data_IF_268290417679
#
_entry.id   IF_268290417679
#
_cell.length_a   1.000
_cell.length_b   1.000
_cell.length_c   1.000
_cell.angle_alpha   90.00
_cell.angle_beta   90.00
_cell.angle_gamma   90.00
#
_symmetry.space_group_name_H-M   'P 1'
#
loop_
_entity.id
_entity.type
_entity.pdbx_description
1 polymer ?
#
# COMPACT_ATOMS: atom_id res chain seq x y z
N UNK A 1 5.21 -16.53 -13.00
CA UNK A 1 4.08 -16.52 -12.15
C UNK A 1 4.58 -15.21 -11.16
N UNK A 2 5.89 -15.63 -10.26
CA UNK A 2 5.93 -14.38 -9.43
C UNK A 2 5.79 -12.41 -9.34
N UNK A 3 6.09 -12.26 -10.55
CA UNK A 3 6.66 -11.47 -11.33
C UNK A 3 4.87 -10.81 -11.19
N UNK A 4 3.88 -11.63 -11.81
CA UNK A 4 2.59 -10.70 -12.11
C UNK A 4 1.98 -10.43 -10.93
N UNK A 5 2.41 -11.78 -9.66
CA UNK A 5 1.45 -11.89 -8.72
C UNK A 5 1.83 -10.58 -8.07
N UNK A 6 3.18 -10.17 -8.14
CA UNK A 6 3.73 -8.94 -7.23
C UNK A 6 3.14 -7.92 -8.18
N UNK A 7 3.03 -7.76 -9.30
CA UNK A 7 2.44 -6.19 -9.74
C UNK A 7 0.72 -6.43 -9.36
N UNK A 8 0.10 -7.83 -9.29
CA UNK A 8 -1.33 -7.32 -9.07
C UNK A 8 -1.51 -7.05 -7.15
N UNK A 9 -0.59 -7.63 -6.49
CA UNK A 9 -0.41 -7.27 -5.48
C UNK A 9 -0.25 -5.61 -4.83
N UNK A 10 0.60 -4.64 -6.09
CA UNK A 10 0.75 -3.27 -5.40
C UNK A 10 -0.62 -3.34 -5.91
N UNK A 11 -0.99 -3.67 -7.15
CA UNK A 11 -2.87 -2.89 -8.38
C UNK A 11 -3.90 -2.63 -6.83
N UNK A 12 -3.77 -3.79 -5.99
CA UNK A 12 -5.10 -4.23 -4.95
C UNK A 12 -4.97 -3.26 -3.89
N UNK A 13 -3.57 -2.87 -3.64
CA UNK A 13 -3.66 -1.75 -3.09
C UNK A 13 -3.68 -0.76 -3.33
N UNK A 14 -3.54 -0.46 -4.01
CA UNK A 14 -3.56 0.81 -5.03
C UNK A 14 -5.07 1.20 -5.22
N UNK A 15 -5.93 0.27 -5.67
CA UNK A 15 -7.73 0.28 -5.68
C UNK A 15 -8.24 0.50 -4.48
N UNK A 16 -7.78 -0.22 -3.12
CA UNK A 16 -8.27 0.31 -1.52
C UNK A 16 -7.89 1.75 -1.34
N UNK A 17 -7.05 2.07 -2.12
CA UNK A 17 -6.22 3.52 -1.75
C UNK A 17 -7.21 4.42 -2.49
N UNK A 18 -7.57 4.10 -3.79
CA UNK A 18 -8.57 5.21 -4.67
C UNK A 18 -9.57 5.22 -4.37
N UNK A 19 -10.55 4.08 -3.66
CA UNK A 19 -11.63 4.39 -2.86
C UNK A 19 -11.23 4.96 -1.13
N UNK A 20 -10.76 5.30 -0.90
CA UNK A 20 -10.72 5.67 0.37
C UNK A 20 -9.63 7.39 0.58
N UNK A 21 -9.20 7.38 -0.28
CA UNK A 21 -8.31 8.95 -0.24
C UNK A 21 -8.74 9.58 -1.15
N UNK A 22 -8.80 11.17 -1.05
CA UNK A 22 -9.24 11.71 -1.89
C UNK A 22 -7.82 11.87 -2.97
N UNK A 23 -8.73 12.36 -4.70
CA UNK A 23 -7.57 12.39 -5.91
C UNK A 23 -6.57 12.82 -6.18
N UNK A 24 -6.64 14.06 -5.00
CA UNK A 24 -5.16 14.72 -5.08
C UNK A 24 -4.04 14.56 -4.55
N UNK A 25 -4.01 13.58 -3.69
CA UNK A 25 -3.00 12.69 -2.94
C UNK A 25 -2.48 11.93 -3.97
N UNK A 26 -2.80 11.00 -4.64
CA UNK A 26 -2.47 9.73 -5.26
C UNK A 26 -1.42 10.16 -6.50
N UNK A 27 -0.83 11.07 -6.83
CA UNK A 27 0.14 11.47 -7.92
C UNK A 27 1.63 11.58 -6.67
N UNK A 28 1.95 11.78 -5.84
CA UNK A 28 2.44 12.04 -5.18
C UNK A 28 2.50 10.81 -3.81
N UNK A 29 2.56 9.79 -4.15
CA UNK A 29 2.51 8.58 -2.85
C UNK A 29 2.85 7.82 -3.76
N UNK A 30 4.32 7.82 -3.53
CA UNK A 30 5.05 6.44 -3.57
C UNK A 30 4.89 5.43 -3.47
N UNK A 31 4.67 3.85 -4.05
CA UNK A 31 4.25 2.74 -3.30
C UNK A 31 5.18 2.05 -4.02
N UNK A 32 5.75 0.94 -3.35
CA UNK A 32 6.66 0.28 -3.30
C UNK A 32 6.87 -1.26 -3.20
N UNK A 33 6.80 -2.05 -3.44
CA UNK A 33 7.22 -3.65 -2.98
C UNK A 33 8.22 -3.81 -2.17
N UNK A 34 8.57 -3.73 -0.69
CA UNK A 34 9.74 -4.28 -0.29
C UNK A 34 10.21 -5.42 -0.13
N UNK A 35 9.35 -6.49 0.04
CA UNK A 35 9.26 -7.72 0.56
C UNK A 35 8.76 -8.71 0.30
N UNK A 36 8.84 -10.25 -0.52
CA UNK A 36 8.23 -11.04 -0.88
C UNK A 36 8.61 -12.12 -0.31
N UNK A 37 7.99 -13.26 0.70
CA UNK A 37 8.16 -14.02 1.57
C UNK A 37 7.52 -15.10 1.39
N UNK A 38 7.78 -16.68 1.21
CA UNK A 38 7.35 -17.64 1.64
C UNK A 38 7.50 -18.05 2.36
N UNK A 39 6.49 -18.35 3.97
CA UNK A 39 6.45 -18.86 4.75
C UNK A 39 7.01 -20.20 4.78
N UNK A 40 7.71 -20.92 5.88
CA UNK A 40 7.61 -22.21 5.66
C UNK A 40 6.38 -23.01 6.30
N UNK A 41 4.81 -22.51 6.98
CA UNK A 41 3.55 -23.00 7.11
C UNK A 41 2.99 -22.76 5.92
N UNK A 42 3.52 -22.11 4.51
CA UNK A 42 2.90 -21.95 3.76
C UNK A 42 1.58 -20.92 3.30
N UNK A 43 2.10 -19.94 4.41
CA UNK A 43 1.43 -18.30 4.23
C UNK A 43 2.19 -17.12 3.33
N UNK A 44 2.51 -16.61 2.92
CA UNK A 44 2.16 -15.64 2.17
C UNK A 44 2.89 -14.41 3.18
N UNK A 45 4.34 -13.50 3.28
CA UNK A 45 4.28 -12.51 3.67
C UNK A 45 4.84 -11.45 2.27
N UNK A 46 4.05 -10.33 2.29
CA UNK A 46 4.13 -9.44 1.21
C UNK A 46 4.46 -8.13 2.16
N UNK A 47 5.30 -7.59 1.71
CA UNK A 47 5.40 -6.41 2.65
C UNK A 47 5.29 -5.10 1.77
N UNK A 48 4.64 -4.37 1.64
CA UNK A 48 4.58 -2.97 0.65
C UNK A 48 4.73 -1.75 1.41
N UNK A 49 5.49 -0.31 1.29
CA UNK A 49 5.65 0.74 1.86
C UNK A 49 5.11 2.14 1.26
N UNK A 50 4.45 2.64 1.59
CA UNK A 50 3.79 3.94 0.94
C UNK A 50 4.54 4.89 1.33
N UNK A 51 5.08 5.72 0.88
CA UNK A 51 5.42 7.19 1.42
C UNK A 51 4.71 8.14 0.48
N UNK A 52 4.85 9.51 1.45
CA UNK A 52 4.72 10.41 0.83
C UNK A 52 5.40 11.62 1.42
N UNK A 53 5.50 13.29 0.78
CA UNK A 53 6.32 13.91 0.57
C UNK A 53 5.56 15.01 1.63
N UNK A 54 4.71 15.01 1.88
CA UNK A 54 3.99 16.05 2.93
C UNK A 54 3.31 15.20 4.23
N UNK A 55 3.61 16.07 5.84
CA UNK A 55 3.00 15.20 7.00
C UNK A 55 1.72 15.14 6.60
N UNK A 56 1.15 16.26 5.98
CA UNK A 56 -0.42 16.84 5.64
C UNK A 56 -1.02 15.54 5.36
N UNK A 57 -0.55 15.00 4.08
CA UNK A 57 -0.89 13.66 3.23
C UNK A 57 -0.61 12.44 3.82
N UNK A 58 0.36 11.99 5.34
CA UNK A 58 0.24 11.27 5.37
C UNK A 58 -1.28 11.00 6.51
N UNK A 59 -1.45 12.02 7.20
CA UNK A 59 -2.85 12.39 8.22
C UNK A 59 -3.77 11.59 7.14
N UNK A 60 -3.92 11.55 6.01
CA UNK A 60 -4.65 11.42 4.91
C UNK A 60 -5.24 9.93 4.57
N UNK A 61 -3.80 9.29 4.44
CA UNK A 61 -3.32 8.22 4.00
C UNK A 61 -3.76 7.53 5.49
N UNK A 62 -3.09 7.66 6.46
CA UNK A 62 -3.65 7.02 7.90
C UNK A 62 -4.71 7.12 8.40
N UNK A 63 -5.71 8.06 8.02
CA UNK A 63 -6.61 8.51 8.37
C UNK A 63 -6.71 8.94 10.27
N UNK A 64 -8.00 9.22 10.63
CA UNK A 64 -7.81 9.64 12.30
C UNK A 64 -7.56 8.81 13.00
N UNK A 65 -6.86 8.17 13.88
CA UNK A 65 -6.42 7.23 14.82
C UNK A 65 -6.37 5.60 13.73
N UNK A 66 -5.27 6.15 12.65
CA UNK A 66 -5.20 4.81 11.86
C UNK A 66 -6.38 3.93 11.38
N UNK A 67 -7.62 4.80 11.29
CA UNK A 67 -8.72 3.87 11.11
C UNK A 67 -8.72 3.32 9.26
N UNK A 68 -7.93 3.66 8.18
CA UNK A 68 -7.84 3.70 7.11
C UNK A 68 -6.81 1.98 6.83
N UNK A 69 -5.76 1.79 8.11
CA UNK A 69 -4.80 1.03 7.65
C UNK A 69 -5.08 -0.22 8.29
N UNK A 70 -6.12 -0.31 9.80
CA UNK A 70 -6.03 -1.29 10.68
C UNK A 70 -7.41 -2.29 9.59
#
# INVERSE_FOLDING_TARGET
>A
MTEVMKTISLEVVWEKMLHHIHQEIHYVIEHRLMDWKDLKDGCLRVEQHSMTPKQSQRQILVGKNGSKID
#
